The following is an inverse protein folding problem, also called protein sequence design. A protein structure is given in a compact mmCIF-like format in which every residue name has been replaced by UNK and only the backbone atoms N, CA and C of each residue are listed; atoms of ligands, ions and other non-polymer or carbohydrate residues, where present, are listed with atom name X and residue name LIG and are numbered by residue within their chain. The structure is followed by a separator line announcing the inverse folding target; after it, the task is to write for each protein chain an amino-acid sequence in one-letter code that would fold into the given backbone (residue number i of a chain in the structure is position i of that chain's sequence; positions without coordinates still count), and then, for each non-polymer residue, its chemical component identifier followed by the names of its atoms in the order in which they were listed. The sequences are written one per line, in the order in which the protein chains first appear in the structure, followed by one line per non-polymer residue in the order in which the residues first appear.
data_IF_902395074736
#
_entry.id   IF_902395074736
#
_cell.length_a   1.000
_cell.length_b   1.000
_cell.length_c   1.000
_cell.angle_alpha   90.00
_cell.angle_beta   90.00
_cell.angle_gamma   90.00
#
_symmetry.space_group_name_H-M   'P 1'
#
loop_
_entity.id
_entity.type
_entity.pdbx_description
1 polymer ?
#
# COMPACT_ATOMS: atom_id res chain seq x y z
N UNK A 1 -20.27 -4.12 1.58
CA UNK A 1 -19.73 -3.37 0.49
C UNK A 1 -18.29 -3.96 0.17
N UNK A 2 -17.73 -3.62 -1.09
CA UNK A 2 -16.64 -3.97 -1.34
C UNK A 2 -15.68 -2.66 -0.63
N UNK A 3 -15.34 -2.42 0.13
CA UNK A 3 -14.05 -1.52 0.43
C UNK A 3 -12.81 -1.80 -0.05
N UNK A 4 -13.16 -0.77 -1.52
CA UNK A 4 -11.95 -0.42 -2.75
C UNK A 4 -11.03 -0.38 -1.15
N UNK A 5 -9.62 -1.16 -1.50
CA UNK A 5 -8.12 -0.65 -0.67
C UNK A 5 -7.95 0.24 -1.17
N UNK A 6 -7.12 1.17 -0.35
CA UNK A 6 -6.72 2.45 -0.56
C UNK A 6 -5.27 1.79 -1.85
N UNK A 7 -5.25 2.78 -2.68
CA UNK A 7 -3.71 2.49 -3.85
C UNK A 7 -2.94 3.91 -3.40
N UNK A 8 -1.75 3.34 -2.78
CA UNK A 8 -0.69 4.43 -2.56
C UNK A 8 0.86 3.81 -3.67
N UNK A 9 0.83 4.85 -4.49
CA UNK A 9 2.18 5.20 -5.37
C UNK A 9 2.08 3.62 -6.40
N UNK A 10 0.44 3.17 -6.66
CA UNK A 10 0.60 2.10 -7.37
C UNK A 10 0.18 0.60 -6.59
N UNK A 11 0.61 0.92 -5.53
CA UNK A 11 0.69 -0.10 -4.44
C UNK A 11 -0.55 -0.17 -3.57
N UNK A 12 -1.94 -1.19 -4.29
CA UNK A 12 -2.73 -1.87 -2.90
C UNK A 12 -2.43 -1.99 -1.22
N UNK A 13 -3.16 -0.78 -0.92
CA UNK A 13 -2.79 -0.88 0.63
C UNK A 13 -3.67 -2.07 1.30
N UNK A 14 -3.53 -3.22 1.71
CA UNK A 14 -3.90 -4.47 2.97
C UNK A 14 -3.58 -4.28 4.14
N UNK A 15 -4.61 -2.88 4.99
CA UNK A 15 -4.29 -3.01 6.31
C UNK A 15 -4.43 -4.64 7.19
N UNK A 16 -5.87 -4.87 6.42
CA UNK A 16 -5.69 -5.89 6.84
C UNK A 16 -4.72 -7.45 7.40
N UNK A 17 -3.70 -7.43 6.43
CA UNK A 17 -2.90 -8.19 5.79
C UNK A 17 -1.64 -7.66 6.10
N UNK A 18 -1.61 -6.34 6.51
CA UNK A 18 -0.37 -5.02 6.99
C UNK A 18 0.94 -5.13 5.80
N UNK A 19 0.31 -5.59 4.57
CA UNK A 19 0.92 -5.22 2.85
C UNK A 19 0.83 -4.73 1.76
N UNK A 20 1.57 -4.05 1.48
CA UNK A 20 1.29 -3.54 0.16
C UNK A 20 1.44 -4.20 -0.90
N UNK A 21 0.49 -3.99 -1.96
CA UNK A 21 0.30 -5.46 -3.17
C UNK A 21 0.28 -4.54 -4.61
N UNK A 22 1.31 -4.79 -5.14
CA UNK A 22 1.36 -3.77 -6.54
C UNK A 22 1.08 -5.18 -7.39
N UNK A 23 0.17 -5.01 -8.47
CA UNK A 23 -0.51 -6.05 -9.37
C UNK A 23 0.24 -5.38 -10.83
N UNK A 24 0.99 -5.73 -11.36
CA UNK A 24 1.60 -5.19 -12.64
C UNK A 24 0.30 -5.93 -13.60
N UNK A 25 0.13 -5.31 -14.32
CA UNK A 25 -0.77 -5.04 -15.93
C UNK A 25 0.16 -5.96 -16.93
N UNK A 26 1.27 -5.93 -17.10
CA UNK A 26 2.02 -6.44 -17.89
C UNK A 26 2.94 -7.64 -17.39
N UNK A 27 3.02 -7.97 -15.97
CA UNK A 27 3.53 -9.31 -15.54
C UNK A 27 2.63 -9.79 -14.86
N UNK A 28 2.53 -11.36 -15.57
CA UNK A 28 1.79 -12.23 -14.64
C UNK A 28 2.25 -12.08 -12.56
N UNK A 29 2.57 -11.08 -12.67
CA UNK A 29 3.63 -11.19 -10.81
C UNK A 29 2.92 -10.23 -10.00
N UNK A 30 2.30 -10.51 -9.11
CA UNK A 30 1.91 -9.74 -8.00
C UNK A 30 3.26 -9.66 -7.03
N UNK A 31 3.74 -8.33 -6.88
CA UNK A 31 4.51 -7.91 -5.49
C UNK A 31 4.13 -7.29 -4.33
N UNK A 32 4.69 -7.71 -3.14
CA UNK A 32 4.22 -8.21 -1.90
C UNK A 32 5.44 -7.48 -0.86
N UNK A 33 4.66 -6.46 -0.17
CA UNK A 33 6.11 -5.78 0.41
C UNK A 33 4.89 -5.69 1.94
N UNK A 34 5.41 -6.68 3.03
CA UNK A 34 5.26 -6.39 4.00
C UNK A 34 5.48 -5.20 4.91
N UNK A 35 4.39 -5.00 5.87
CA UNK A 35 5.11 -3.64 6.49
C UNK A 35 5.97 -3.76 7.66
N UNK A 36 6.11 -5.11 7.87
CA UNK A 36 7.25 -5.18 9.01
C UNK A 36 8.44 -5.65 8.22
N UNK A 37 8.70 -5.37 7.11
CA UNK A 37 10.39 -5.24 6.06
C UNK A 37 10.45 -3.52 6.45
N UNK A 38 12.12 -3.42 5.95
CA UNK A 38 12.03 -2.10 6.06
C UNK A 38 11.61 -1.50 4.98
N UNK A 39 11.45 -1.35 4.02
CA UNK A 39 10.78 -0.82 2.70
C UNK A 39 9.58 -0.86 2.97
N UNK A 40 8.57 -1.71 3.81
CA UNK A 40 7.59 -1.71 4.00
C UNK A 40 7.06 -0.34 4.97
N UNK A 41 7.78 -0.15 5.86
CA UNK A 41 7.87 0.60 6.97
C UNK A 41 8.10 2.34 6.64
N UNK A 42 9.16 2.28 5.27
CA UNK A 42 9.39 3.23 4.63
C UNK A 42 8.04 3.92 3.82
N UNK A 43 7.71 2.67 3.33
CA UNK A 43 6.32 2.99 2.47
C UNK A 43 5.00 3.41 3.29
N UNK A 44 4.66 3.07 4.60
CA UNK A 44 3.80 2.73 5.32
C UNK A 44 4.17 4.51 5.86
N UNK A 45 5.09 5.05 6.30
CA UNK A 45 5.69 6.50 7.07
C UNK A 45 4.80 7.33 6.02
N UNK A 46 5.51 7.34 4.95
CA UNK A 46 4.81 7.84 3.20
C UNK A 46 3.76 8.08 3.33
N UNK A 47 3.05 7.57 3.14
CA UNK A 47 1.20 6.85 3.04
C UNK A 47 0.88 7.18 4.01
N UNK A 48 1.03 6.89 5.09
CA UNK A 48 0.19 7.95 6.73
C UNK A 48 0.48 9.21 6.88
N UNK A 49 1.74 10.41 6.60
CA UNK A 49 1.83 11.20 5.93
C UNK A 49 0.89 11.53 5.11
N UNK A 50 0.39 10.99 4.03
CA UNK A 50 0.09 11.38 2.31
C UNK A 50 -1.48 11.38 3.06
N UNK A 51 -1.95 10.55 4.05
CA UNK A 51 -3.57 10.80 4.54
C UNK A 51 -3.75 11.87 5.48
N UNK A 52 -2.56 12.61 6.43
CA UNK A 52 -3.18 13.36 7.24
C UNK A 52 -2.80 15.12 6.02
N UNK A 53 -2.22 15.28 5.18
CA UNK A 53 -2.49 15.96 4.29
C UNK A 53 -3.78 16.50 3.49
N UNK A 54 -4.29 15.17 3.42
CA UNK A 54 -5.87 15.54 2.59
C UNK A 54 -6.89 15.49 4.00
N UNK A 55 -6.47 16.10 5.32
CA UNK A 55 -7.57 16.19 6.52
C UNK A 55 -7.85 18.04 6.69
N UNK A 56 -6.80 18.82 5.85
CA UNK A 56 -6.59 19.88 5.84
C UNK A 56 -7.22 20.88 5.06
#
# INVERSE_FOLDING_TARGET
MVTKLPEFKGYTVDMRLKQFRKADRNKPSIEFIDFDSEEGQELLAEYEESLEEQEE
#
